data_IF_057741727085
#
_entry.id   IF_057741727085
#
_cell.length_a   1.000
_cell.length_b   1.000
_cell.length_c   1.000
_cell.angle_alpha   90.00
_cell.angle_beta   90.00
_cell.angle_gamma   90.00
#
_symmetry.space_group_name_H-M   'P 1'
#
loop_
_entity.id
_entity.type
_entity.pdbx_description
1 polymer ?
#
# COMPACT_ATOMS: atom_id res chain seq x y z
N UNK A 1 -26.21 -14.42 -7.23
CA UNK A 1 -25.27 -13.01 -7.26
C UNK A 1 -24.67 -12.79 -6.07
N UNK A 2 -23.30 -13.36 -5.94
CA UNK A 2 -22.78 -12.99 -4.74
C UNK A 2 -22.49 -11.87 -4.67
N UNK A 3 -23.04 -11.00 -3.18
CA UNK A 3 -22.93 -9.92 -2.39
C UNK A 3 -21.72 -9.32 -2.24
N UNK A 4 -21.37 -8.08 -2.90
CA UNK A 4 -19.80 -7.78 -2.59
C UNK A 4 -20.05 -6.69 -1.65
N UNK A 5 -19.65 -6.73 -0.90
CA UNK A 5 -18.89 -5.94 0.31
C UNK A 5 -17.32 -4.96 0.30
N UNK A 6 -17.54 -4.18 0.79
CA UNK A 6 -16.07 -3.42 0.49
C UNK A 6 -16.10 -2.17 1.76
N UNK A 7 -14.47 -1.60 2.14
CA UNK A 7 -14.53 -0.71 3.34
C UNK A 7 -13.01 -0.15 2.66
N UNK A 8 -12.80 0.91 4.14
CA UNK A 8 -11.70 1.32 3.20
C UNK A 8 -10.98 1.69 4.62
N UNK A 9 -9.66 2.44 4.55
CA UNK A 9 -8.85 2.50 5.18
C UNK A 9 -8.04 3.35 4.75
N UNK A 10 -7.54 4.17 6.06
CA UNK A 10 -6.21 5.86 6.29
C UNK A 10 -5.37 5.31 6.68
N UNK A 11 -4.23 5.95 6.24
CA UNK A 11 -3.08 5.93 6.51
C UNK A 11 -2.05 7.02 6.27
N UNK A 12 -1.19 7.29 7.03
CA UNK A 12 -0.23 8.12 6.33
C UNK A 12 1.22 7.60 6.43
N UNK A 13 1.95 7.96 5.60
CA UNK A 13 3.14 7.37 5.53
C UNK A 13 4.45 8.16 4.17
N UNK A 14 5.21 8.02 4.78
CA UNK A 14 6.69 8.98 4.20
C UNK A 14 7.63 7.53 3.03
N UNK A 15 7.84 7.72 2.08
CA UNK A 15 9.04 7.70 1.10
C UNK A 15 9.81 8.07 0.42
N UNK A 16 10.55 7.24 0.08
CA UNK A 16 11.46 8.04 -0.87
C UNK A 16 11.35 6.96 -2.25
N UNK A 17 11.33 7.51 -3.14
CA UNK A 17 11.87 7.44 -4.35
C UNK A 17 13.11 6.99 -5.11
N UNK A 18 14.08 6.60 -4.39
CA UNK A 18 15.06 6.08 -5.04
C UNK A 18 15.47 4.57 -5.72
N UNK A 19 15.92 4.14 -6.64
CA UNK A 19 16.78 3.09 -6.85
C UNK A 19 18.28 3.38 -6.43
N UNK A 20 18.89 2.31 -5.82
CA UNK A 20 19.85 2.05 -5.24
C UNK A 20 20.84 1.89 -6.23
N UNK A 21 20.76 1.33 -7.46
CA UNK A 21 21.57 0.71 -8.62
C UNK A 21 21.85 1.61 -9.35
N UNK A 22 20.62 2.96 -9.60
CA UNK A 22 20.96 4.18 -10.39
C UNK A 22 21.87 5.32 -9.82
N UNK A 23 22.32 6.01 -10.88
CA UNK A 23 23.15 7.07 -10.54
C UNK A 23 21.84 7.95 -10.26
N UNK A 24 22.55 9.04 -9.42
CA UNK A 24 21.44 10.43 -8.94
C UNK A 24 20.80 10.65 -10.24
N UNK A 25 21.40 11.34 -11.13
CA UNK A 25 21.11 11.78 -12.49
C UNK A 25 20.05 10.98 -13.20
N UNK A 26 20.14 9.97 -13.05
CA UNK A 26 18.77 9.18 -13.64
C UNK A 26 17.75 8.76 -12.43
N UNK A 27 17.94 8.62 -11.24
CA UNK A 27 17.06 8.51 -10.13
C UNK A 27 16.35 10.12 -10.74
N UNK A 28 17.03 11.15 -10.77
CA UNK A 28 16.26 12.50 -11.17
C UNK A 28 15.33 12.29 -11.66
N UNK A 29 15.93 12.30 -13.64
CA UNK A 29 15.28 12.21 -14.75
C UNK A 29 14.01 10.94 -14.55
N UNK A 30 14.36 10.09 -13.85
CA UNK A 30 13.22 9.01 -14.03
C UNK A 30 11.83 9.81 -12.85
N UNK A 31 12.24 10.21 -11.73
CA UNK A 31 11.03 9.99 -10.45
C UNK A 31 11.06 11.51 -10.68
N UNK A 32 12.22 12.59 -11.01
CA UNK A 32 11.27 13.67 -11.00
C UNK A 32 11.27 14.54 -9.35
N UNK A 33 10.35 14.91 -9.44
CA UNK A 33 10.25 15.52 -8.22
C UNK A 33 9.54 14.75 -6.83
N UNK A 34 9.56 13.17 -6.91
CA UNK A 34 9.47 12.10 -6.05
C UNK A 34 11.15 11.92 -5.80
N UNK A 35 11.48 11.80 -6.07
CA UNK A 35 13.19 11.84 -6.26
C UNK A 35 13.63 12.97 -5.14
N UNK A 36 13.95 13.15 -3.88
CA UNK A 36 14.53 14.02 -2.76
C UNK A 36 15.42 13.33 -1.80
N UNK A 37 16.39 13.95 -1.39
CA UNK A 37 16.96 13.22 -0.36
C UNK A 37 16.34 12.85 1.24
N UNK A 38 15.13 13.60 1.57
CA UNK A 38 14.16 13.27 2.68
C UNK A 38 13.31 12.69 2.45
N UNK A 39 12.82 12.51 1.05
CA UNK A 39 11.22 11.52 0.76
C UNK A 39 10.30 12.88 1.21
N UNK A 40 9.31 12.34 0.44
CA UNK A 40 7.75 12.91 1.08
C UNK A 40 7.06 11.92 1.37
N UNK A 41 5.71 12.27 1.32
CA UNK A 41 4.72 11.16 1.99
C UNK A 41 3.35 12.06 1.82
N UNK A 42 2.05 10.74 1.57
CA UNK A 42 1.33 11.02 1.37
C UNK A 42 -0.07 10.63 2.32
N UNK A 43 -1.27 10.57 2.54
CA UNK A 43 -2.38 10.42 3.11
C UNK A 43 -3.12 9.13 2.31
N UNK A 44 -2.39 8.06 2.24
CA UNK A 44 -2.90 6.91 1.33
C UNK A 44 -4.69 6.36 1.62
N UNK A 45 -5.23 6.13 0.55
CA UNK A 45 -6.56 5.68 0.63
C UNK A 45 -6.88 4.35 0.08
N UNK A 46 -6.94 3.03 1.30
CA UNK A 46 -6.56 1.53 0.74
C UNK A 46 -8.56 1.17 0.61
N UNK A 47 -8.86 1.13 -0.48
CA UNK A 47 -10.58 0.37 -1.07
C UNK A 47 -10.00 -0.83 -1.12
N UNK A 48 -10.86 -1.63 -0.65
CA UNK A 48 -11.06 -3.04 -0.49
C UNK A 48 -12.52 -3.30 -0.94
N UNK A 49 -12.70 -4.56 -2.01
CA UNK A 49 -13.84 -5.06 -2.75
C UNK A 49 -13.38 -6.37 -1.99
N UNK A 50 -14.74 -7.00 -1.73
CA UNK A 50 -14.40 -8.75 -1.18
C UNK A 50 -15.83 -9.14 -1.42
N UNK A 51 -16.14 -10.77 -1.63
CA UNK A 51 -17.76 -11.38 -1.42
C UNK A 51 -17.51 -12.13 -0.18
N UNK A 52 -16.42 -11.72 0.49
CA UNK A 52 -16.52 -12.19 2.23
C UNK A 52 -17.96 -11.78 2.97
N UNK A 53 -18.63 -12.62 4.03
CA UNK A 53 -19.60 -12.47 4.88
C UNK A 53 -19.23 -12.57 6.14
N UNK A 54 -20.15 -11.89 7.16
CA UNK A 54 -19.94 -12.78 8.24
C UNK A 54 -18.60 -12.92 9.11
N UNK A 55 -18.26 -13.34 9.48
CA UNK A 55 -17.25 -13.75 10.33
C UNK A 55 -15.59 -13.59 10.03
N UNK A 56 -15.73 -13.83 8.39
CA UNK A 56 -14.91 -13.72 7.48
C UNK A 56 -14.41 -12.34 6.77
N UNK A 57 -15.56 -11.84 7.31
CA UNK A 57 -15.87 -10.20 6.62
C UNK A 57 -14.70 -9.26 8.02
N UNK A 58 -15.18 -9.44 9.18
CA UNK A 58 -14.54 -8.73 10.47
C UNK A 58 -13.36 -8.84 10.32
N UNK A 59 -12.96 -10.60 10.25
CA UNK A 59 -11.90 -11.14 10.32
C UNK A 59 -10.77 -10.05 9.76
N UNK A 60 -10.89 -10.16 8.02
CA UNK A 60 -10.64 -8.99 7.18
C UNK A 60 -10.12 -7.49 8.13
N UNK A 61 -10.99 -6.95 8.12
CA UNK A 61 -11.83 -5.54 8.50
C UNK A 61 -10.42 -5.31 10.49
N UNK A 62 -10.49 -6.73 10.63
CA UNK A 62 -9.47 -6.76 11.54
C UNK A 62 -7.76 -6.58 11.37
N UNK A 63 -7.44 -7.61 10.33
CA UNK A 63 -6.00 -7.80 9.64
C UNK A 63 -6.05 -6.06 8.53
N UNK A 64 -6.97 -5.72 8.26
CA UNK A 64 -6.96 -4.07 7.90
C UNK A 64 -6.51 -3.15 9.16
N UNK A 65 -6.88 -3.46 9.75
CA UNK A 65 -6.58 -2.61 11.17
C UNK A 65 -5.22 -2.77 11.89
N UNK A 66 -4.79 -3.96 12.14
CA UNK A 66 -3.21 -4.29 11.97
C UNK A 66 -2.19 -3.92 11.00
N UNK A 67 -3.10 -4.05 9.37
CA UNK A 67 -1.79 -3.23 8.56
C UNK A 67 -1.90 -1.84 8.61
N UNK A 68 -3.26 -1.14 8.96
CA UNK A 68 -3.21 0.23 8.97
C UNK A 68 -1.93 0.35 10.37
N UNK A 69 -2.30 0.30 11.35
CA UNK A 69 -1.38 0.22 12.70
C UNK A 69 0.30 -0.01 12.21
N UNK A 70 0.67 -1.40 11.36
CA UNK A 70 1.84 -1.09 10.44
C UNK A 70 2.37 -0.46 9.79
N UNK A 71 1.49 0.69 8.61
CA UNK A 71 1.63 1.61 7.90
C UNK A 71 1.72 3.12 8.57
N UNK A 72 0.82 3.45 9.67
CA UNK A 72 0.45 4.70 9.43
C UNK A 72 1.95 5.24 10.40
N UNK A 73 1.63 6.68 10.16
CA UNK A 73 3.09 7.44 10.66
C UNK A 73 4.12 6.79 10.56
N UNK A 74 4.68 5.91 9.30
CA UNK A 74 5.81 5.32 9.49
C UNK A 74 6.58 6.12 7.97
N UNK A 75 7.87 5.72 8.31
CA UNK A 75 8.78 5.47 7.32
C UNK A 75 8.88 4.35 6.34
N UNK A 76 8.59 4.64 5.07
CA UNK A 76 8.11 2.73 4.48
C UNK A 76 9.63 2.38 4.40
N UNK A 77 10.55 3.44 3.42
CA UNK A 77 11.97 2.79 3.80
C UNK A 77 12.70 2.24 4.90
N UNK A 78 12.64 2.87 5.87
CA UNK A 78 13.07 2.62 7.32
C UNK A 78 12.57 1.62 7.79
N UNK A 79 11.11 1.29 8.12
CA UNK A 79 10.51 0.46 8.79
C UNK A 79 9.95 -0.71 8.02
N UNK A 80 9.61 -0.63 7.20
CA UNK A 80 9.63 -2.14 6.05
C UNK A 80 10.56 -2.76 5.59
N UNK A 81 10.60 -3.85 5.67
CA UNK A 81 12.18 -4.67 5.31
C UNK A 81 12.04 -4.45 4.21
N UNK A 82 10.80 -4.94 3.05
CA UNK A 82 10.89 -4.90 1.93
C UNK A 82 10.86 -3.58 0.75
N UNK A 83 10.73 -2.39 1.43
CA UNK A 83 11.17 -0.92 1.39
C UNK A 83 12.17 -0.66 1.31
N UNK A 84 13.33 -1.46 2.28
CA UNK A 84 14.89 -1.35 2.05
C UNK A 84 15.36 -1.78 0.45
N UNK A 85 14.88 -2.40 -0.14
CA UNK A 85 15.86 -2.96 -1.31
C UNK A 85 14.21 -2.45 -2.54
N UNK A 86 13.47 -2.24 -2.39
CA UNK A 86 12.57 -1.98 -3.41
C UNK A 86 11.89 -0.41 -3.25
N UNK A 87 11.58 0.27 -4.49
CA UNK A 87 11.34 1.48 -4.53
C UNK A 87 9.88 1.78 -4.15
N UNK A 88 8.91 2.36 -3.39
CA UNK A 88 7.37 1.74 -2.86
C UNK A 88 6.78 2.51 -3.34
N UNK A 89 6.59 2.34 -4.96
CA UNK A 89 5.75 3.02 -5.68
C UNK A 89 4.67 2.59 -5.21
N UNK A 90 3.10 3.21 -5.90
CA UNK A 90 2.10 3.04 -5.34
C UNK A 90 1.53 1.38 -5.84
N UNK A 91 2.08 1.01 -6.64
CA UNK A 91 1.49 -0.18 -7.32
C UNK A 91 2.57 -0.90 -6.31
N UNK A 92 3.13 -1.14 -5.91
CA UNK A 92 4.74 -1.93 -4.98
C UNK A 92 3.83 -1.75 -3.98
N UNK A 93 3.66 -0.68 -3.02
CA UNK A 93 2.60 -0.34 -1.92
C UNK A 93 1.40 -0.87 -1.91
N UNK A 94 0.62 -0.97 -3.40
CA UNK A 94 -0.97 -1.91 -3.06
C UNK A 94 -0.15 -3.50 -3.28
N UNK A 95 0.38 -4.02 -3.85
CA UNK A 95 1.23 -5.23 -3.99
C UNK A 95 1.21 -5.90 -2.15
N UNK A 96 2.13 -4.92 -1.71
CA UNK A 96 2.30 -5.26 0.03
C UNK A 96 1.08 -5.55 0.79
N UNK A 97 0.37 -4.71 0.45
CA UNK A 97 -1.26 -4.15 1.27
C UNK A 97 -2.05 -5.70 0.94
N UNK A 98 -2.02 -6.15 -0.44
CA UNK A 98 -2.60 -7.24 -0.64
C UNK A 98 -1.87 -8.37 -0.07
N UNK A 99 -0.74 -8.72 -0.41
CA UNK A 99 0.19 -9.58 0.07
C UNK A 99 0.35 -9.73 2.30
N UNK A 100 -0.17 -9.07 2.39
CA UNK A 100 -0.14 -9.12 3.83
C UNK A 100 -1.42 -9.36 4.38
N UNK A 101 -2.39 -8.82 3.73
CA UNK A 101 -4.06 -9.15 3.53
C UNK A 101 -4.55 -10.76 3.69
N UNK A 102 -3.68 -11.10 2.31
CA UNK A 102 -3.69 -12.50 2.04
C UNK A 102 -3.41 -13.30 2.76
N UNK A 103 -1.85 -13.20 3.39
CA UNK A 103 -1.17 -13.53 4.39
C UNK A 103 -2.38 -14.03 5.97
N UNK A 104 -2.67 -12.68 6.07
CA UNK A 104 -3.60 -13.11 7.32
C UNK A 104 -4.54 -13.45 7.51
N UNK A 105 -5.49 -13.87 5.95
CA UNK A 105 -6.73 -14.36 5.29
C UNK A 105 -5.79 -15.93 5.75
N UNK A 106 -5.00 -16.57 4.76
CA UNK A 106 -4.68 -17.27 4.35
C UNK A 106 -4.93 -17.90 3.10
N UNK A 107 -5.58 -16.87 2.49
CA UNK A 107 -6.07 -17.33 1.05
C UNK A 107 -6.90 -15.85 0.48
N UNK A 108 -6.03 -15.57 -0.95
CA UNK A 108 -6.85 -14.62 -1.45
C UNK A 108 -8.27 -14.27 -1.81
N UNK A 109 -8.96 -12.85 -0.86
CA UNK A 109 -10.10 -12.78 -0.71
C UNK A 109 -10.99 -11.82 -1.17
N UNK A 110 -9.87 -11.10 -2.47
CA UNK A 110 -9.77 -9.65 -2.83
C UNK A 110 -11.07 -9.84 -4.12
N UNK A 111 -12.20 -8.98 -4.21
CA UNK A 111 -12.76 -8.88 -5.62
C UNK A 111 -11.52 -7.95 -6.61
N UNK A 112 -11.05 -6.97 -4.98
CA UNK A 112 -10.67 -5.74 -6.19
C UNK A 112 -9.77 -5.00 -4.95
N UNK A 113 -8.64 -4.28 -5.09
CA UNK A 113 -8.09 -3.68 -4.27
C UNK A 113 -6.99 -2.49 -4.96
N UNK A 114 -7.90 -1.36 -4.18
CA UNK A 114 -7.33 -0.10 -4.96
C UNK A 114 -6.76 0.64 -3.76
N UNK A 115 -5.39 0.90 -3.91
CA UNK A 115 -4.48 2.03 -3.29
C UNK A 115 -4.62 3.13 -4.07
N UNK A 116 -4.88 4.48 -3.34
CA UNK A 116 -5.03 6.03 -3.60
C UNK A 116 -3.67 6.58 -3.14
N UNK A 117 -2.88 7.17 -3.82
CA UNK A 117 -1.87 7.84 -3.05
C UNK A 117 -2.34 9.29 -2.60
N UNK A 118 -3.43 9.20 -3.82
CA UNK A 118 -3.70 11.43 -4.34
C UNK A 118 -5.53 11.01 -4.72
N UNK A 119 -6.10 11.42 -4.83
CA UNK A 119 -7.69 11.50 -5.24
C UNK A 119 -7.55 11.34 -6.65
N UNK A 120 -6.03 11.25 -7.56
CA UNK A 120 -6.84 11.30 -8.85
C UNK A 120 -5.49 10.02 -9.66
N UNK A 121 -4.57 9.81 -8.37
CA UNK A 121 -3.18 8.62 -8.71
C UNK A 121 -3.52 7.48 -7.77
N UNK A 122 -3.41 6.49 -8.56
CA UNK A 122 -3.77 5.18 -7.57
C UNK A 122 -3.69 4.13 -8.18
N UNK A 123 -3.26 2.71 -7.86
CA UNK A 123 -3.37 1.41 -8.70
C UNK A 123 -4.31 0.60 -7.70
N UNK A 124 -4.75 -0.27 -8.29
CA UNK A 124 -5.73 -1.77 -8.67
C UNK A 124 -5.31 -2.48 -8.97
N UNK A 125 -5.61 -3.80 -8.19
CA UNK A 125 -5.16 -5.11 -8.63
C UNK A 125 -5.96 -6.08 -8.76
#
# INVERSE_FOLDING_TARGET
>A
MTETRGFRLRFSCAHLYHQPSWDEAQNQRTFGKCFSDHGHGHDYELWIETPLAGASFEKLREAGAELREHLDHKHLNFTIPEFKTQVPTTENLALYCREFLTKKMGEPVFLKLTLFECPWLGATL
#
